data_IF_540845330086
#
_entry.id   IF_540845330086
#
_cell.length_a   1.000
_cell.length_b   1.000
_cell.length_c   1.000
_cell.angle_alpha   90.00
_cell.angle_beta   90.00
_cell.angle_gamma   90.00
#
_symmetry.space_group_name_H-M   'P 1'
#
loop_
_entity.id
_entity.type
_entity.pdbx_description
1 polymer ?
#
# COMPACT_ATOMS: atom_id res chain seq x y z
N UNK A 1 -4.17 -15.15 16.55
CA UNK A 1 -5.63 -15.50 16.41
C UNK A 1 -6.55 -15.15 17.38
N UNK A 2 -7.82 -14.63 17.04
CA UNK A 2 -8.84 -14.26 17.80
C UNK A 2 -9.87 -15.02 18.24
N UNK A 3 -9.83 -15.32 19.29
CA UNK A 3 -10.54 -16.69 20.00
C UNK A 3 -11.99 -16.10 20.51
N UNK A 4 -13.14 -16.75 19.50
CA UNK A 4 -14.21 -16.64 19.78
C UNK A 4 -14.44 -17.43 20.81
N UNK A 5 -15.95 -17.14 22.16
CA UNK A 5 -16.24 -17.56 22.93
C UNK A 5 -17.68 -18.34 22.12
N UNK A 6 -17.97 -17.83 21.20
CA UNK A 6 -19.41 -18.54 20.81
C UNK A 6 -18.73 -18.22 19.33
N UNK A 7 -19.70 -19.48 18.51
CA UNK A 7 -20.45 -19.58 16.84
C UNK A 7 -21.54 -19.05 16.62
N UNK A 8 -22.07 -18.89 15.59
CA UNK A 8 -23.61 -18.13 15.50
C UNK A 8 -24.32 -19.79 15.79
N UNK A 9 -24.06 -21.37 15.44
CA UNK A 9 -24.70 -22.15 16.00
C UNK A 9 -24.25 -22.01 17.40
N UNK A 10 -23.52 -22.10 18.43
CA UNK A 10 -23.55 -21.99 19.57
C UNK A 10 -24.52 -21.11 20.44
N UNK A 11 -25.11 -20.03 19.14
CA UNK A 11 -25.77 -18.85 19.93
C UNK A 11 -27.35 -19.54 19.74
N UNK A 12 -27.29 -19.95 18.56
CA UNK A 12 -29.05 -20.50 18.25
C UNK A 12 -29.12 -21.70 18.97
N UNK A 13 -28.60 -22.32 19.29
CA UNK A 13 -28.70 -23.71 19.90
C UNK A 13 -29.08 -23.13 21.23
N UNK A 14 -28.36 -22.32 22.10
CA UNK A 14 -28.45 -21.69 23.29
C UNK A 14 -29.88 -21.91 24.27
N UNK A 15 -29.66 -23.10 25.08
CA UNK A 15 -31.12 -22.99 26.01
C UNK A 15 -31.16 -22.04 27.33
N UNK A 16 -31.88 -21.51 27.81
CA UNK A 16 -31.55 -20.39 28.47
C UNK A 16 -32.47 -20.95 30.32
N UNK A 17 -31.33 -21.38 31.13
CA UNK A 17 -32.16 -21.72 32.18
C UNK A 17 -33.41 -20.82 32.94
N UNK A 18 -34.50 -21.10 32.99
CA UNK A 18 -35.55 -20.51 33.32
C UNK A 18 -35.47 -20.00 34.77
N UNK A 19 -35.33 -18.74 35.22
CA UNK A 19 -35.05 -18.45 36.55
C UNK A 19 -36.85 -17.99 36.92
N UNK A 20 -37.39 -18.83 38.16
CA UNK A 20 -39.00 -19.08 38.68
C UNK A 20 -39.35 -17.47 38.12
N UNK A 21 -40.75 -17.96 38.49
CA UNK A 21 -42.29 -16.44 38.05
C UNK A 21 -41.85 -15.37 39.02
N UNK A 22 -41.56 -14.68 37.84
CA UNK A 22 -41.71 -13.17 37.83
C UNK A 22 -40.39 -12.18 37.92
N UNK A 23 -39.03 -13.09 37.56
CA UNK A 23 -38.02 -11.58 37.49
C UNK A 23 -36.78 -12.80 36.48
N UNK A 24 -37.63 -13.13 35.47
CA UNK A 24 -36.55 -13.56 33.74
C UNK A 24 -37.23 -12.25 33.29
N UNK A 25 -36.11 -12.16 31.77
CA UNK A 25 -36.50 -11.68 30.55
C UNK A 25 -37.44 -12.63 30.16
N UNK A 26 -38.22 -11.50 29.07
CA UNK A 26 -38.88 -12.56 28.18
C UNK A 26 -38.34 -13.03 26.99
N UNK A 27 -38.97 -14.46 26.69
CA UNK A 27 -37.75 -15.45 25.90
C UNK A 27 -38.01 -15.21 24.86
N UNK A 28 -39.52 -14.45 23.99
CA UNK A 28 -39.73 -13.66 22.74
C UNK A 28 -38.90 -12.78 22.38
N UNK A 29 -38.62 -11.78 23.33
CA UNK A 29 -37.48 -11.05 23.56
C UNK A 29 -36.36 -11.06 23.14
N UNK A 30 -35.87 -12.16 24.14
CA UNK A 30 -34.40 -12.81 23.89
C UNK A 30 -34.48 -13.27 22.79
N UNK A 31 -35.22 -13.90 22.24
CA UNK A 31 -35.24 -14.89 20.97
C UNK A 31 -35.06 -13.77 20.07
N UNK A 32 -35.68 -12.68 20.06
CA UNK A 32 -35.70 -11.71 18.49
C UNK A 32 -34.44 -11.05 18.55
N UNK A 33 -33.40 -10.86 20.02
CA UNK A 33 -31.98 -10.05 20.36
C UNK A 33 -31.24 -10.94 19.75
N UNK A 34 -31.56 -12.28 20.18
CA UNK A 34 -30.55 -13.64 19.79
C UNK A 34 -30.22 -13.48 18.05
N UNK A 35 -31.59 -13.75 17.44
CA UNK A 35 -31.62 -13.46 15.87
C UNK A 35 -30.83 -12.45 15.70
N UNK A 36 -30.88 -11.28 15.80
CA UNK A 36 -29.85 -9.83 15.07
C UNK A 36 -28.29 -10.02 15.64
N UNK A 37 -28.00 -10.84 17.01
CA UNK A 37 -26.66 -10.42 17.10
C UNK A 37 -26.07 -12.19 15.97
N UNK A 38 -27.24 -13.19 15.56
CA UNK A 38 -26.88 -14.23 14.89
C UNK A 38 -26.17 -13.47 13.55
N UNK A 39 -27.20 -12.71 13.03
CA UNK A 39 -27.59 -12.10 11.27
C UNK A 39 -25.83 -10.92 11.77
N UNK A 40 -25.44 -10.67 12.71
CA UNK A 40 -24.53 -9.48 12.94
C UNK A 40 -22.82 -10.39 13.16
N UNK A 41 -23.19 -11.67 13.42
CA UNK A 41 -21.89 -12.43 13.31
C UNK A 41 -21.48 -13.05 12.55
N UNK A 42 -22.78 -13.58 11.61
CA UNK A 42 -22.74 -13.88 9.91
C UNK A 42 -22.01 -12.53 9.17
N UNK A 43 -22.03 -11.34 9.08
CA UNK A 43 -21.95 -9.80 8.67
C UNK A 43 -20.41 -10.16 8.89
N UNK A 44 -20.34 -10.09 10.23
CA UNK A 44 -19.09 -10.16 10.72
C UNK A 44 -17.84 -11.01 10.14
N UNK A 45 -18.16 -12.50 9.34
CA UNK A 45 -17.41 -13.45 9.22
C UNK A 45 -17.21 -13.11 7.75
N UNK A 46 -18.34 -12.49 6.89
CA UNK A 46 -18.29 -12.36 5.32
C UNK A 46 -17.21 -10.98 5.47
N UNK A 47 -17.52 -10.03 6.48
CA UNK A 47 -16.41 -9.25 6.00
C UNK A 47 -14.81 -9.36 6.28
N UNK A 48 -14.92 -10.60 7.50
CA UNK A 48 -13.61 -11.12 7.80
C UNK A 48 -12.84 -11.48 6.34
N UNK A 49 -14.07 -12.20 6.03
CA UNK A 49 -13.06 -13.12 4.71
C UNK A 49 -12.84 -12.34 3.46
N UNK A 50 -13.88 -11.20 3.39
CA UNK A 50 -13.15 -10.13 2.31
C UNK A 50 -12.14 -9.28 2.70
N UNK A 51 -11.42 -9.02 3.96
CA UNK A 51 -10.98 -8.83 4.08
C UNK A 51 -9.38 -9.56 3.97
N UNK A 52 -9.48 -10.60 4.39
CA UNK A 52 -8.45 -11.85 4.27
C UNK A 52 -8.24 -11.79 2.97
N UNK A 53 -9.78 -12.09 2.14
CA UNK A 53 -9.30 -12.28 0.55
C UNK A 53 -8.50 -11.32 0.05
N UNK A 54 -9.09 -9.92 0.03
CA UNK A 54 -8.33 -8.53 -0.52
C UNK A 54 -6.81 -8.05 0.45
N UNK A 55 -6.42 -8.39 1.50
CA UNK A 55 -5.07 -9.10 1.46
C UNK A 55 -4.37 -9.31 0.93
N UNK A 56 -4.54 -11.12 0.90
CA UNK A 56 -4.03 -11.88 0.09
C UNK A 56 -3.59 -11.59 -1.75
N UNK A 57 -4.79 -10.86 -1.65
CA UNK A 57 -4.78 -10.30 -3.41
C UNK A 57 -3.51 -9.01 -3.69
N UNK A 58 -3.57 -7.72 -2.54
CA UNK A 58 -2.50 -7.04 -2.75
C UNK A 58 -0.94 -7.46 -2.13
N UNK A 59 -1.01 -8.73 -1.37
CA UNK A 59 0.07 -9.37 -0.86
C UNK A 59 0.96 -10.03 -1.99
N UNK A 60 0.11 -10.68 -2.96
CA UNK A 60 0.27 -10.98 -4.51
C UNK A 60 0.83 -10.28 -5.28
N UNK A 61 -0.05 -8.79 -5.33
CA UNK A 61 0.46 -8.06 -6.20
C UNK A 61 1.95 -7.10 -5.71
N UNK A 62 2.07 -7.00 -4.70
CA UNK A 62 3.46 -6.69 -4.16
C UNK A 62 4.26 -7.32 -4.55
N UNK A 63 4.20 -8.74 -4.49
CA UNK A 63 4.99 -9.93 -4.48
C UNK A 63 5.68 -9.77 -6.02
N UNK A 64 4.42 -10.13 -6.74
CA UNK A 64 4.40 -9.81 -8.53
C UNK A 64 5.33 -8.36 -8.59
N UNK A 65 5.12 -6.82 -8.44
CA UNK A 65 5.98 -5.88 -7.97
C UNK A 65 7.35 -5.94 -7.98
N UNK A 66 7.53 -6.64 -6.84
CA UNK A 66 9.13 -6.36 -6.00
C UNK A 66 9.72 -7.76 -6.98
N UNK A 67 9.07 -8.85 -7.59
CA UNK A 67 10.10 -9.84 -8.34
C UNK A 67 10.22 -9.18 -10.04
N UNK A 68 9.38 -8.35 -10.63
CA UNK A 68 9.58 -7.50 -11.65
C UNK A 68 10.13 -6.39 -11.76
N UNK A 69 10.86 -5.88 -10.36
CA UNK A 69 11.95 -5.27 -10.48
C UNK A 69 13.42 -5.40 -10.57
N UNK A 70 13.77 -5.63 -12.00
CA UNK A 70 15.32 -6.21 -11.94
C UNK A 70 16.50 -5.63 -10.83
N UNK A 71 16.74 -6.67 -10.05
CA UNK A 71 17.97 -6.33 -9.25
C UNK A 71 18.90 -5.59 -9.91
N UNK A 72 18.92 -4.20 -9.38
CA UNK A 72 20.36 -3.26 -9.61
C UNK A 72 20.58 -3.73 -8.28
N UNK A 73 22.04 -4.70 -8.53
CA UNK A 73 22.48 -5.08 -6.45
C UNK A 73 22.64 -3.85 -5.94
N UNK A 74 22.56 -3.62 -4.65
CA UNK A 74 23.51 -2.70 -3.69
C UNK A 74 24.64 -2.87 -3.50
N UNK A 75 24.81 -1.72 -3.77
CA UNK A 75 26.38 -1.36 -3.20
C UNK A 75 26.23 -1.11 -1.96
N UNK A 76 26.56 -1.94 -1.03
CA UNK A 76 27.34 -1.76 -0.06
C UNK A 76 27.36 -0.47 0.53
N UNK A 77 27.25 -0.13 1.65
CA UNK A 77 27.01 1.35 2.44
C UNK A 77 28.38 1.52 3.01
N UNK A 78 29.55 2.21 2.76
CA UNK A 78 30.67 2.68 3.48
C UNK A 78 30.41 3.93 4.08
N UNK A 79 31.36 4.24 5.05
CA UNK A 79 30.24 4.96 6.27
C UNK A 79 30.90 6.66 5.46
N UNK A 80 29.51 7.35 5.70
CA UNK A 80 29.89 9.05 5.04
C UNK A 80 30.52 9.31 6.16
N UNK A 81 32.08 9.90 5.52
CA UNK A 81 33.05 10.85 6.70
C UNK A 81 32.33 12.03 6.55
N UNK A 82 32.31 12.84 7.12
CA UNK A 82 31.81 14.18 7.37
C UNK A 82 33.18 15.00 6.94
N UNK A 83 33.28 15.06 5.36
CA UNK A 83 34.30 16.55 5.27
C UNK A 83 33.43 17.93 4.63
N UNK A 84 33.88 18.69 4.88
CA UNK A 84 33.56 20.35 4.78
C UNK A 84 34.12 20.45 3.49
N UNK A 85 33.36 21.43 2.87
CA UNK A 85 33.97 21.87 1.26
C UNK A 85 34.94 23.08 1.32
N UNK A 86 35.94 22.32 0.47
CA UNK A 86 36.83 23.53 0.20
C UNK A 86 37.10 23.10 -1.73
N UNK A 87 36.69 24.09 -2.46
CA UNK A 87 37.09 23.43 -4.06
C UNK A 87 38.43 23.82 -4.53
N UNK A 88 38.59 23.08 -4.63
CA UNK A 88 39.94 22.90 -5.69
C UNK A 88 39.83 22.30 -6.69
N UNK A 89 40.04 22.59 -8.12
CA UNK A 89 39.86 22.39 -9.29
C UNK A 89 41.08 21.72 -9.59
N UNK A 90 40.73 20.14 -10.30
CA UNK A 90 41.59 19.69 -11.17
C UNK A 90 41.15 19.06 -12.17
N UNK A 91 41.76 19.22 -13.39
CA UNK A 91 41.00 19.36 -14.73
C UNK A 91 41.25 17.74 -15.55
N UNK A 92 41.47 16.84 -14.34
CA UNK A 92 41.48 15.01 -14.89
C UNK A 92 40.49 14.33 -13.87
N UNK A 93 39.52 14.90 -13.24
CA UNK A 93 39.12 13.74 -12.06
C UNK A 93 38.13 12.84 -13.28
N UNK A 94 38.37 11.61 -13.59
CA UNK A 94 37.27 10.87 -14.10
C UNK A 94 36.07 10.92 -13.08
N UNK A 95 34.88 11.89 -13.68
CA UNK A 95 33.74 11.82 -12.40
C UNK A 95 33.27 10.33 -12.26
N UNK A 96 32.73 9.95 -11.31
CA UNK A 96 32.66 8.36 -10.64
C UNK A 96 31.46 8.28 -11.70
N UNK A 97 31.11 7.15 -12.25
CA UNK A 97 30.09 6.60 -13.63
C UNK A 97 28.69 6.99 -12.97
N UNK A 98 28.60 7.36 -11.92
CA UNK A 98 27.13 7.42 -10.92
C UNK A 98 26.93 9.12 -11.22
N UNK A 99 27.82 9.89 -11.25
CA UNK A 99 28.19 11.05 -11.72
C UNK A 99 27.10 11.54 -13.32
N UNK A 100 28.00 10.82 -13.82
CA UNK A 100 27.29 10.44 -15.31
C UNK A 100 25.47 10.25 -15.46
N UNK A 101 25.84 9.21 -14.65
CA UNK A 101 24.24 8.52 -15.04
C UNK A 101 23.16 9.60 -14.14
N UNK A 102 23.91 10.27 -13.28
CA UNK A 102 22.73 11.19 -12.74
C UNK A 102 22.59 12.70 -13.49
N UNK A 103 23.63 13.24 -14.48
CA UNK A 103 23.26 14.20 -15.14
C UNK A 103 22.93 13.44 -16.38
N UNK A 104 23.13 12.58 -17.28
CA UNK A 104 21.69 11.92 -18.20
C UNK A 104 20.41 11.62 -17.60
N UNK A 105 20.35 11.23 -16.39
CA UNK A 105 18.75 11.72 -16.12
C UNK A 105 18.15 12.97 -15.66
N UNK A 106 19.36 14.03 -15.16
CA UNK A 106 18.68 15.22 -15.35
C UNK A 106 18.32 15.95 -16.84
N UNK A 107 19.43 15.26 -17.41
CA UNK A 107 18.89 16.07 -19.05
C UNK A 107 17.61 15.71 -19.42
N UNK A 108 17.52 14.29 -19.24
CA UNK A 108 16.39 13.75 -19.61
C UNK A 108 14.80 14.23 -19.28
N UNK A 109 14.83 14.38 -17.75
CA UNK A 109 14.25 15.63 -16.96
C UNK A 109 13.91 16.45 -17.66
N UNK A 110 14.59 17.72 -18.00
CA UNK A 110 15.20 18.48 -18.25
C UNK A 110 14.40 18.66 -19.80
N UNK A 111 14.58 18.12 -20.48
CA UNK A 111 13.88 17.67 -21.85
C UNK A 111 12.43 17.28 -22.00
N UNK A 112 11.40 16.26 -20.77
CA UNK A 112 11.00 16.00 -20.72
C UNK A 112 9.82 17.43 -19.82
N UNK A 113 10.34 18.01 -19.53
CA UNK A 113 9.86 19.21 -18.49
C UNK A 113 10.03 20.82 -19.15
N UNK A 114 10.98 20.71 -20.08
CA UNK A 114 11.14 21.93 -20.84
C UNK A 114 10.84 22.01 -22.15
N UNK A 115 11.15 20.33 -22.84
CA UNK A 115 11.35 19.92 -24.48
C UNK A 115 9.45 19.90 -25.23
N UNK A 116 8.77 21.63 -24.75
CA UNK A 116 8.12 21.93 -26.32
C UNK A 116 7.99 23.59 -25.62
N UNK A 117 8.52 24.29 -25.71
CA UNK A 117 8.44 25.48 -25.72
C UNK A 117 9.88 25.89 -27.03
N UNK A 118 8.94 25.93 -28.14
CA UNK A 118 9.35 26.81 -29.91
C UNK A 118 10.45 26.94 -29.68
N UNK A 119 11.05 26.46 -30.77
CA UNK A 119 12.43 26.17 -31.61
C UNK A 119 12.11 26.01 -33.02
N UNK A 120 10.81 25.60 -33.49
CA UNK A 120 10.39 26.14 -35.14
C UNK A 120 9.56 26.59 -35.12
N UNK A 121 9.58 28.12 -35.33
CA UNK A 121 9.07 29.61 -35.93
C UNK A 121 9.69 30.77 -36.25
N UNK A 122 10.55 29.76 -37.19
CA UNK A 122 11.55 30.81 -38.21
C UNK A 122 11.54 30.16 -39.56
N UNK A 123 10.42 30.01 -40.65
CA UNK A 123 10.13 29.40 -42.16
C UNK A 123 9.34 30.19 -42.45
N UNK A 124 9.00 31.70 -42.59
CA UNK A 124 8.19 32.36 -43.25
C UNK A 124 8.86 32.85 -43.69
N UNK A 125 9.87 32.66 -44.87
CA UNK A 125 10.04 33.75 -45.71
C UNK A 125 9.02 33.35 -47.09
N UNK A 126 8.27 34.80 -46.71
CA UNK A 126 7.48 35.46 -48.51
C UNK A 126 7.84 34.98 -49.39
N UNK A 127 6.78 34.23 -49.98
CA UNK A 127 6.63 34.12 -51.95
C UNK A 127 5.56 34.22 -52.02
N UNK A 128 4.96 34.93 -52.17
CA UNK A 128 3.73 36.00 -53.01
C UNK A 128 2.98 36.96 -51.95
#
# INVERSE_FOLDING_TARGET
MVQLNFTPEDILDKQFIERGMGKGYDRVDVDTFLDDVIKDYYAYEAELKRLETENQRLEAELTAAQTAQPVSTPAQPTPVATVNPTPQVNPSATLPAAYEDLARRVANLERQVFGATDADANQYDEYL
#
